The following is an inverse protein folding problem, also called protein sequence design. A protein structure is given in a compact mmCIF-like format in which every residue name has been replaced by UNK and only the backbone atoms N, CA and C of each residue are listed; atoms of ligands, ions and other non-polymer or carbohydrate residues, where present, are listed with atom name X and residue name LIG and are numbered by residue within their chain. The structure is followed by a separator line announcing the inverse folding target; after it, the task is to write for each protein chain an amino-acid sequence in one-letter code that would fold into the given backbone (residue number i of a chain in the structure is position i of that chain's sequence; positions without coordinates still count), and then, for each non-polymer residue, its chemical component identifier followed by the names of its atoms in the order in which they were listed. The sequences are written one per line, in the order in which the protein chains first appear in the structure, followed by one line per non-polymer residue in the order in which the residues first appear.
data_IF_422550400078
#
_entry.id   IF_422550400078
#
_cell.length_a   1.000
_cell.length_b   1.000
_cell.length_c   1.000
_cell.angle_alpha   90.00
_cell.angle_beta   90.00
_cell.angle_gamma   90.00
#
_symmetry.space_group_name_H-M   'P 1'
#
loop_
_entity.id
_entity.type
_entity.pdbx_description
1 polymer ?
#
# COMPACT_ATOMS: atom_id res chain seq x y z
N UNK A 1 -6.71 10.65 22.10
CA UNK A 1 -6.99 9.92 21.30
C UNK A 1 -7.16 10.09 19.54
N UNK A 2 -7.58 11.13 19.57
CA UNK A 2 -8.13 11.95 18.82
C UNK A 2 -6.60 12.33 17.54
N UNK A 3 -5.47 12.45 18.21
CA UNK A 3 -3.96 12.71 17.85
C UNK A 3 -3.40 11.48 17.50
N UNK A 4 -3.95 10.38 18.51
CA UNK A 4 -3.23 9.45 17.60
C UNK A 4 -3.75 9.06 16.46
N UNK A 5 -5.58 9.17 16.03
CA UNK A 5 -5.95 8.71 15.07
C UNK A 5 -5.36 9.79 13.62
N UNK A 6 -5.00 11.20 14.13
CA UNK A 6 -4.57 12.08 13.03
C UNK A 6 -3.37 11.41 12.63
N UNK A 7 -2.27 11.20 13.45
CA UNK A 7 -1.06 10.33 13.49
C UNK A 7 -1.21 9.47 12.45
N UNK A 8 -1.99 8.23 12.76
CA UNK A 8 -2.34 7.31 12.52
C UNK A 8 -3.01 7.69 10.93
N UNK A 9 -3.51 8.54 10.26
CA UNK A 9 -4.39 8.45 8.92
C UNK A 9 -3.12 9.36 8.14
N UNK A 10 -2.14 10.23 8.80
CA UNK A 10 -1.21 10.78 7.90
C UNK A 10 0.26 10.33 7.82
N UNK A 11 0.43 8.67 8.66
CA UNK A 11 1.08 7.88 8.18
C UNK A 11 0.31 6.99 7.16
N UNK A 12 -0.81 6.53 7.35
CA UNK A 12 -1.54 6.02 6.01
C UNK A 12 -1.17 6.72 5.33
N UNK A 13 -1.55 7.94 4.71
CA UNK A 13 -1.36 8.48 3.67
C UNK A 13 0.10 7.95 2.79
N UNK A 14 1.05 8.96 4.01
CA UNK A 14 2.56 8.42 3.32
C UNK A 14 3.02 7.37 2.55
N UNK A 15 2.89 6.07 3.97
CA UNK A 15 2.48 4.77 2.88
C UNK A 15 2.44 4.49 1.85
N UNK A 16 0.93 4.70 1.75
CA UNK A 16 -0.01 4.80 0.29
C UNK A 16 0.98 5.21 -0.61
N UNK A 17 1.17 5.92 -0.41
CA UNK A 17 1.65 7.04 -1.82
C UNK A 17 3.35 6.27 -1.96
N UNK A 18 4.05 5.72 -1.55
CA UNK A 18 4.91 5.26 -1.63
C UNK A 18 4.94 3.44 -1.96
N UNK A 19 3.91 3.17 -1.97
CA UNK A 19 3.64 1.49 -2.18
C UNK A 19 3.14 1.79 -3.63
N UNK A 20 2.25 3.11 -4.14
CA UNK A 20 1.50 3.58 -5.23
C UNK A 20 2.80 3.66 -6.12
N UNK A 21 4.08 4.79 -5.83
CA UNK A 21 5.22 5.16 -6.84
C UNK A 21 6.24 3.71 -6.54
N UNK A 22 6.19 2.80 -5.79
CA UNK A 22 6.91 1.24 -5.99
C UNK A 22 6.05 0.28 -6.63
N UNK A 23 4.62 0.49 -6.67
CA UNK A 23 4.26 -0.29 -7.25
C UNK A 23 4.56 0.23 -9.28
N UNK A 24 4.17 0.90 -9.34
CA UNK A 24 4.47 1.93 -10.78
C UNK A 24 5.50 1.50 -11.12
N UNK A 25 7.06 1.57 -10.29
CA UNK A 25 8.54 1.31 -10.86
C UNK A 25 8.60 -0.46 -11.13
N UNK A 26 7.69 -1.16 -10.32
CA UNK A 26 7.62 -2.37 -9.89
C UNK A 26 7.04 -2.66 -11.57
N UNK A 27 5.80 -2.17 -12.03
CA UNK A 27 5.20 -2.49 -13.27
C UNK A 27 6.04 -2.19 -14.33
N UNK A 28 6.73 -1.16 -14.32
CA UNK A 28 7.55 -0.34 -14.94
C UNK A 28 9.10 -1.82 -15.34
N UNK A 29 9.91 -2.23 -14.62
CA UNK A 29 10.85 -3.13 -14.38
C UNK A 29 9.88 -4.73 -15.02
N UNK A 30 9.05 -4.77 -14.73
CA UNK A 30 8.36 -6.09 -15.38
C UNK A 30 8.04 -5.99 -16.50
N UNK A 31 7.83 -4.82 -17.35
CA UNK A 31 7.49 -4.57 -18.53
C UNK A 31 8.50 -4.63 -18.81
N UNK A 32 9.84 -3.86 -18.44
CA UNK A 32 11.14 -4.40 -19.11
C UNK A 32 11.81 -5.76 -19.23
N UNK A 33 11.58 -6.64 -17.96
CA UNK A 33 12.18 -7.76 -18.18
C UNK A 33 11.32 -8.59 -18.85
N UNK A 34 10.20 -8.18 -19.30
CA UNK A 34 9.66 -9.35 -20.52
C UNK A 34 10.38 -8.88 -21.85
N UNK A 35 10.64 -7.43 -22.16
CA UNK A 35 11.03 -7.11 -23.34
C UNK A 35 12.46 -7.83 -23.47
N UNK A 36 13.12 -7.79 -22.82
CA UNK A 36 14.32 -8.62 -22.61
C UNK A 36 14.54 -10.05 -23.20
N UNK A 37 13.39 -9.85 -22.33
CA UNK A 37 13.23 -12.38 -22.36
C UNK A 37 12.65 -12.32 -23.55
N UNK A 38 11.74 -11.46 -24.24
CA UNK A 38 11.74 -11.89 -25.71
C UNK A 38 12.46 -11.92 -26.62
N UNK A 39 13.94 -10.48 -26.14
CA UNK A 39 14.73 -10.15 -27.13
C UNK A 39 15.91 -11.01 -26.64
N UNK A 40 15.81 -11.93 -25.88
CA UNK A 40 17.00 -13.24 -25.39
C UNK A 40 18.11 -12.72 -24.48
N UNK A 41 18.06 -11.48 -23.70
CA UNK A 41 18.95 -11.20 -23.49
C UNK A 41 18.99 -11.49 -22.13
N UNK A 42 17.62 -11.54 -21.32
CA UNK A 42 17.90 -12.46 -19.87
C UNK A 42 17.13 -13.95 -19.89
N UNK A 43 17.37 -14.40 -18.77
CA UNK A 43 16.41 -15.79 -18.99
C UNK A 43 14.98 -15.54 -17.95
N UNK A 44 14.25 -16.23 -18.42
CA UNK A 44 12.79 -16.75 -17.96
C UNK A 44 12.30 -16.30 -16.09
N UNK A 45 13.73 -16.55 -15.90
CA UNK A 45 13.52 -16.78 -13.99
C UNK A 45 13.75 -15.52 -13.53
N UNK A 46 14.50 -14.58 -14.31
CA UNK A 46 14.40 -13.11 -14.09
C UNK A 46 12.81 -12.62 -14.30
N UNK A 47 12.02 -12.65 -15.21
CA UNK A 47 10.86 -12.19 -15.59
C UNK A 47 10.42 -12.72 -14.32
N UNK A 48 10.02 -14.28 -13.84
CA UNK A 48 9.42 -14.48 -12.86
C UNK A 48 9.45 -13.95 -11.54
N UNK A 49 11.12 -13.08 -11.24
CA UNK A 49 11.33 -12.78 -9.82
C UNK A 49 11.17 -11.17 -10.31
N UNK A 50 10.50 -10.72 -11.27
CA UNK A 50 10.28 -9.13 -11.66
C UNK A 50 8.57 -9.39 -11.62
N UNK A 51 7.83 -10.21 -11.86
CA UNK A 51 6.68 -10.70 -11.73
C UNK A 51 6.21 -10.47 -9.94
N UNK A 52 7.07 -11.39 -9.62
CA UNK A 52 6.98 -11.64 -7.99
C UNK A 52 7.50 -10.25 -7.24
N UNK A 53 7.93 -9.61 -7.15
CA UNK A 53 7.85 -8.51 -6.71
C UNK A 53 7.13 -6.94 -7.22
N UNK A 54 6.76 -7.61 -8.07
CA UNK A 54 5.41 -6.50 -8.54
C UNK A 54 4.09 -7.24 -7.99
N UNK A 55 3.94 -8.42 -7.90
CA UNK A 55 2.61 -8.86 -7.18
C UNK A 55 2.71 -8.36 -5.51
N UNK A 56 4.33 -8.64 -5.28
CA UNK A 56 4.12 -8.06 -3.24
C UNK A 56 3.82 -6.99 -3.64
N UNK A 57 4.06 -6.15 -4.15
CA UNK A 57 4.05 -4.70 -4.22
C UNK A 57 2.61 -4.10 -4.14
N UNK A 58 1.65 -4.86 -4.95
CA UNK A 58 0.31 -4.91 -5.17
C UNK A 58 -0.62 -5.11 -3.75
N UNK A 59 -0.34 -6.66 -3.78
CA UNK A 59 -0.68 -6.76 -2.11
C UNK A 59 -0.29 -5.85 -0.82
N UNK A 60 0.73 -5.19 -1.03
CA UNK A 60 1.14 -4.33 0.18
C UNK A 60 0.52 -2.80 -0.01
N UNK A 61 0.25 -2.43 -1.20
CA UNK A 61 -0.88 -1.66 -1.68
C UNK A 61 -2.39 -1.60 -1.17
N UNK A 62 -3.07 -3.17 -1.48
CA UNK A 62 -4.36 -2.90 -1.35
C UNK A 62 -4.53 -3.35 0.10
N UNK A 63 -3.38 -3.97 0.75
CA UNK A 63 -3.56 -3.86 2.19
C UNK A 63 -3.20 -2.49 3.00
N UNK A 64 -2.49 -1.65 2.26
CA UNK A 64 -2.17 -0.14 2.67
C UNK A 64 -3.52 0.41 2.61
N UNK A 65 -4.32 0.16 1.48
CA UNK A 65 -5.61 1.20 1.38
C UNK A 65 -6.88 0.70 2.04
N UNK A 66 -6.45 -0.67 2.71
CA UNK A 66 -7.38 -1.12 3.93
C UNK A 66 -7.29 -0.21 4.76
N UNK A 67 -6.01 -0.39 5.46
CA UNK A 67 -5.54 0.26 6.55
C UNK A 67 -6.03 1.47 6.25
N UNK A 68 -5.71 2.41 5.32
CA UNK A 68 -6.17 3.51 5.45
C UNK A 68 -7.54 4.15 5.34
N UNK A 69 -8.50 3.21 4.74
CA UNK A 69 -9.83 3.28 5.28
C UNK A 69 -10.41 3.00 6.58
N UNK A 70 -9.70 2.12 7.53
CA UNK A 70 -9.45 1.81 9.02
C UNK A 70 -9.35 2.84 9.52
N UNK A 71 -8.14 3.32 9.14
CA UNK A 71 -7.53 4.75 9.88
C UNK A 71 -8.79 6.38 9.89
N UNK A 72 -9.29 5.90 8.80
CA UNK A 72 -10.70 7.03 8.39
C UNK A 72 -11.59 6.85 8.98
N UNK A 73 -12.04 5.16 9.39
CA UNK A 73 -12.99 5.17 10.53
C UNK A 73 -12.31 5.39 11.49
N UNK A 74 -11.86 5.30 12.38
CA UNK A 74 -11.31 5.37 13.79
C UNK A 74 -10.92 6.80 14.07
N UNK A 75 -10.44 8.10 12.53
CA UNK A 75 -10.17 9.30 12.80
C UNK A 75 -12.33 9.79 13.45
N UNK A 76 -13.04 9.29 12.41
CA UNK A 76 -14.55 10.13 12.34
C UNK A 76 -15.06 9.68 13.95
N UNK A 77 -14.64 8.35 14.28
CA UNK A 77 -15.48 7.55 15.70
C UNK A 77 -14.86 8.66 16.87
N UNK A 78 -13.69 9.35 16.54
CA UNK A 78 -12.78 9.80 17.41
C UNK A 78 -13.32 11.45 17.30
N UNK A 79 -13.87 11.97 16.20
CA UNK A 79 -14.35 12.89 15.77
C UNK A 79 -15.90 13.56 16.35
N UNK A 80 -16.47 12.28 16.38
CA UNK A 80 -17.75 12.29 16.29
C UNK A 80 -19.09 11.54 17.36
N UNK A 81 -17.43 10.80 18.04
CA UNK A 81 -18.08 9.75 18.96
C UNK A 81 -17.04 9.21 19.95
N UNK A 82 -16.53 10.32 20.79
CA UNK A 82 -16.84 9.92 21.82
C UNK A 82 -18.08 10.03 22.54
N UNK A 83 -18.75 8.64 22.53
CA UNK A 83 -20.05 8.27 23.16
C UNK A 83 -19.29 7.83 24.29
N UNK A 84 -19.39 9.20 25.34
CA UNK A 84 -19.84 8.40 26.64
C UNK A 84 -20.98 9.25 27.02
N UNK A 85 -21.75 8.19 27.65
CA UNK A 85 -21.62 7.98 29.04
C UNK A 85 -21.66 6.18 29.39
N UNK A 86 -20.85 5.95 30.25
CA UNK A 86 -21.07 4.99 31.41
C UNK A 86 -19.59 5.10 31.58
N UNK A 87 -19.05 6.00 32.90
CA UNK A 87 -19.97 6.14 34.82
C UNK A 87 -20.15 4.61 35.14
N UNK A 88 -19.93 3.43 34.95
CA UNK A 88 -20.43 2.53 36.56
C UNK A 88 -19.26 1.98 36.82
#
# INVERSE_FOLDING_TARGET
ETENSLIACRRSAERLASLEKATQLARESDELARQRYEAGEIDFLEVLDSQRTLLNLEDNLLTSRADRTIAYIRLYQALGGGWSPADS
#
